data_IF_615517420542
#
_entry.id   IF_615517420542
#
_cell.length_a   1.000
_cell.length_b   1.000
_cell.length_c   1.000
_cell.angle_alpha   90.00
_cell.angle_beta   90.00
_cell.angle_gamma   90.00
#
_symmetry.space_group_name_H-M   'P 1'
#
loop_
_entity.id
_entity.type
_entity.pdbx_description
1 polymer ?
#
# COMPACT_ATOMS: atom_id res chain seq x y z
N UNK A 1 -57.19 -50.94 52.08
CA UNK A 1 -56.95 -50.23 52.49
C UNK A 1 -55.58 -49.80 51.47
N UNK A 2 -55.72 -49.16 50.60
CA UNK A 2 -54.51 -49.03 49.36
C UNK A 2 -54.63 -47.33 49.77
N UNK A 3 -53.49 -46.76 49.97
CA UNK A 3 -53.28 -45.25 49.77
C UNK A 3 -53.21 -44.50 48.58
N UNK A 4 -53.52 -43.63 48.42
CA UNK A 4 -53.27 -42.82 46.56
C UNK A 4 -52.30 -41.58 47.40
N UNK A 5 -51.15 -41.48 46.89
CA UNK A 5 -50.65 -40.46 46.79
C UNK A 5 -50.74 -39.69 45.45
N UNK A 6 -51.52 -37.96 46.09
CA UNK A 6 -51.71 -37.03 45.05
C UNK A 6 -49.80 -36.85 45.15
N UNK A 7 -49.40 -36.54 43.82
CA UNK A 7 -48.55 -35.85 43.09
C UNK A 7 -48.99 -34.40 42.50
N UNK A 8 -48.32 -33.66 43.10
CA UNK A 8 -48.59 -32.27 42.76
C UNK A 8 -47.82 -31.41 41.85
N UNK A 9 -48.46 -31.38 40.02
CA UNK A 9 -48.06 -31.09 39.29
C UNK A 9 -47.65 -29.47 39.31
N UNK A 10 -46.62 -29.44 39.58
CA UNK A 10 -46.05 -27.84 39.99
C UNK A 10 -46.02 -27.02 38.28
N UNK A 11 -46.39 -26.10 37.92
CA UNK A 11 -46.98 -25.64 36.60
C UNK A 11 -45.92 -24.33 37.00
N UNK A 12 -44.95 -24.58 35.70
CA UNK A 12 -43.87 -23.20 35.73
C UNK A 12 -44.75 -22.40 35.08
N UNK A 13 -44.60 -20.86 35.22
CA UNK A 13 -44.90 -19.68 35.26
C UNK A 13 -44.69 -18.83 33.59
N UNK A 14 -45.24 -19.08 32.70
CA UNK A 14 -45.82 -18.54 31.90
C UNK A 14 -44.56 -17.20 30.91
N UNK A 15 -44.47 -16.39 32.11
CA UNK A 15 -43.54 -15.53 32.15
C UNK A 15 -42.23 -15.85 31.69
N UNK A 16 -41.51 -16.88 32.19
CA UNK A 16 -40.38 -17.18 31.58
C UNK A 16 -39.83 -18.05 30.44
N UNK A 17 -41.25 -18.65 29.94
CA UNK A 17 -41.31 -19.14 28.32
C UNK A 17 -41.09 -17.69 26.93
N UNK A 18 -41.52 -16.93 27.76
CA UNK A 18 -41.56 -15.68 26.86
C UNK A 18 -40.28 -15.02 26.73
N UNK A 19 -39.56 -14.79 27.92
CA UNK A 19 -38.24 -14.23 28.45
C UNK A 19 -37.14 -14.89 26.84
N UNK A 20 -37.44 -16.03 27.46
CA UNK A 20 -36.38 -17.09 26.56
C UNK A 20 -36.56 -17.20 25.40
N UNK A 21 -38.12 -16.83 24.61
CA UNK A 21 -38.46 -17.25 23.19
C UNK A 21 -37.81 -15.47 22.74
N UNK A 22 -37.72 -14.38 23.45
CA UNK A 22 -37.11 -13.57 22.86
C UNK A 22 -35.45 -13.44 22.97
N UNK A 23 -35.00 -14.17 23.94
CA UNK A 23 -33.39 -14.38 24.04
C UNK A 23 -33.27 -15.25 22.44
N UNK A 24 -33.56 -16.00 22.10
CA UNK A 24 -33.17 -17.24 21.09
C UNK A 24 -33.98 -15.98 19.94
N UNK A 25 -34.87 -15.50 19.59
CA UNK A 25 -35.16 -14.59 18.74
C UNK A 25 -34.33 -13.67 18.48
N UNK A 26 -33.39 -12.95 19.12
CA UNK A 26 -32.27 -12.00 18.95
C UNK A 26 -31.32 -12.38 18.68
N UNK A 27 -30.81 -13.73 19.22
CA UNK A 27 -29.57 -14.33 18.35
C UNK A 27 -29.75 -15.01 17.79
N UNK A 28 -31.32 -15.43 16.64
CA UNK A 28 -31.21 -15.35 15.83
C UNK A 28 -31.07 -14.29 14.30
N UNK A 29 -31.40 -13.14 15.16
CA UNK A 29 -31.19 -12.04 14.06
C UNK A 29 -29.68 -11.58 14.28
N UNK A 30 -29.25 -11.32 15.38
CA UNK A 30 -28.00 -11.60 14.92
C UNK A 30 -26.79 -12.42 14.41
N UNK A 31 -26.97 -13.35 13.80
CA UNK A 31 -26.60 -14.81 13.00
C UNK A 31 -26.95 -14.58 11.54
N UNK A 32 -27.45 -13.41 11.01
CA UNK A 32 -28.24 -13.47 9.66
C UNK A 32 -27.40 -12.89 8.77
N UNK A 33 -26.32 -11.91 8.91
CA UNK A 33 -25.70 -11.43 8.04
C UNK A 33 -24.05 -11.38 7.91
N UNK A 34 -23.68 -12.90 7.77
CA UNK A 34 -22.52 -13.81 7.02
C UNK A 34 -22.95 -13.77 5.80
N UNK A 35 -22.55 -12.39 4.88
CA UNK A 35 -22.63 -13.07 3.56
C UNK A 35 -21.64 -13.40 3.31
N UNK A 36 -21.34 -14.89 2.99
CA UNK A 36 -20.16 -15.75 2.57
C UNK A 36 -20.15 -14.87 0.78
N UNK A 37 -19.17 -13.46 0.75
CA UNK A 37 -18.61 -13.70 -0.44
C UNK A 37 -17.66 -14.68 -0.65
N UNK A 38 -17.28 -15.32 -1.51
CA UNK A 38 -16.82 -16.21 -2.16
C UNK A 38 -15.54 -15.59 -3.44
N UNK A 39 -15.71 -14.95 -2.68
CA UNK A 39 -14.21 -13.86 -3.31
C UNK A 39 -12.83 -13.50 -2.31
N UNK A 40 -12.64 -14.33 -1.77
CA UNK A 40 -11.41 -14.13 -1.05
C UNK A 40 -11.37 -13.04 -0.69
N UNK A 41 -11.68 -11.50 -1.11
CA UNK A 41 -11.11 -10.40 -0.29
C UNK A 41 -11.18 -9.64 0.60
N UNK A 42 -10.52 -8.98 1.37
CA UNK A 42 -10.69 -8.19 2.43
C UNK A 42 -11.80 -7.44 2.71
N UNK A 43 -12.36 -7.69 3.89
CA UNK A 43 -13.61 -6.39 4.22
C UNK A 43 -12.84 -5.30 4.20
N UNK A 44 -12.84 -4.11 3.77
CA UNK A 44 -12.38 -2.99 3.89
C UNK A 44 -14.01 -1.99 4.42
N UNK A 45 -13.59 -1.70 6.22
CA UNK A 45 -14.70 -0.39 6.98
C UNK A 45 -13.78 0.96 6.86
N UNK A 46 -15.14 2.04 7.35
CA UNK A 46 -14.67 2.84 7.51
C UNK A 46 -13.75 3.52 8.99
N UNK A 47 -12.55 3.63 9.17
CA UNK A 47 -12.13 3.75 10.61
C UNK A 47 -13.58 4.27 11.58
N UNK A 48 -13.05 3.91 12.95
CA UNK A 48 -14.38 4.14 13.96
C UNK A 48 -13.58 4.71 14.83
N UNK A 49 -12.14 5.46 14.71
CA UNK A 49 -11.37 6.39 15.40
C UNK A 49 -10.91 4.89 16.83
N UNK A 50 -11.15 3.67 16.59
CA UNK A 50 -10.82 2.96 17.58
C UNK A 50 -9.18 2.68 16.91
N UNK A 51 -7.85 2.38 17.97
CA UNK A 51 -6.89 1.76 16.84
C UNK A 51 -6.97 0.40 17.18
N UNK A 52 -6.11 0.15 16.25
CA UNK A 52 -5.89 -1.41 15.72
C UNK A 52 -5.16 -1.61 15.68
N UNK A 53 -4.83 -2.96 15.82
CA UNK A 53 -3.49 -3.48 16.59
C UNK A 53 -1.88 -3.56 15.41
N UNK A 54 -2.18 -3.26 14.58
CA UNK A 54 -1.58 -2.20 13.57
C UNK A 54 -2.25 -1.32 12.41
N UNK A 55 -1.66 -0.60 12.05
CA UNK A 55 -2.23 0.93 11.46
C UNK A 55 -0.76 1.28 10.71
N UNK A 56 -1.03 1.67 9.61
CA UNK A 56 0.14 2.30 8.45
C UNK A 56 -0.75 3.84 7.78
N UNK A 57 -0.04 4.58 8.22
CA UNK A 57 -0.16 6.24 8.48
C UNK A 57 0.35 6.31 7.13
N UNK A 58 0.22 7.01 6.45
CA UNK A 58 0.21 8.11 4.98
C UNK A 58 0.46 9.43 5.35
N UNK A 59 1.65 9.57 6.11
CA UNK A 59 1.20 11.15 6.11
C UNK A 59 1.49 12.48 5.06
N UNK A 60 0.18 13.22 5.22
CA UNK A 60 0.13 14.27 4.63
C UNK A 60 1.33 15.00 4.20
N UNK A 61 2.32 14.91 3.73
CA UNK A 61 3.55 15.71 3.40
C UNK A 61 3.67 16.36 2.38
N UNK A 62 2.41 16.62 1.52
CA UNK A 62 2.66 17.23 0.40
C UNK A 62 3.37 16.60 -1.01
N UNK A 63 3.94 17.16 -1.54
CA UNK A 63 4.67 16.27 -2.90
C UNK A 63 6.20 15.87 -2.07
N UNK A 64 5.87 14.90 -1.48
CA UNK A 64 7.00 13.71 -0.77
C UNK A 64 6.57 12.67 -0.11
N UNK A 65 6.84 11.96 0.48
CA UNK A 65 6.51 10.72 0.98
C UNK A 65 7.23 10.41 2.81
N UNK A 66 6.25 10.09 3.41
CA UNK A 66 6.82 9.42 5.07
C UNK A 66 5.62 8.86 5.60
N UNK A 67 6.14 7.66 5.80
CA UNK A 67 4.91 6.57 5.99
C UNK A 67 5.20 6.19 7.62
N UNK A 68 4.35 6.22 8.83
CA UNK A 68 4.38 5.71 10.08
C UNK A 68 3.79 4.37 9.95
N UNK A 69 4.50 3.06 10.65
CA UNK A 69 3.88 2.14 10.99
C UNK A 69 4.09 1.92 12.22
N UNK A 70 3.23 1.06 12.94
CA UNK A 70 2.23 0.48 14.45
C UNK A 70 1.58 -0.54 14.03
N UNK A 71 2.98 -1.14 14.83
CA UNK A 71 2.34 -3.06 15.35
C UNK A 71 2.59 -3.04 16.50
N UNK A 72 1.27 -3.47 17.46
CA UNK A 72 1.32 -3.65 18.71
C UNK A 72 2.40 -2.92 19.98
N UNK A 73 2.27 -1.37 19.29
CA UNK A 73 2.88 -0.36 20.31
C UNK A 73 4.38 -0.53 19.78
N UNK A 74 5.02 -0.99 18.92
CA UNK A 74 6.00 -0.73 18.15
C UNK A 74 6.06 0.10 17.03
N UNK A 75 6.77 1.17 16.92
CA UNK A 75 6.84 1.83 15.74
C UNK A 75 8.09 1.52 14.96
N UNK A 76 7.96 2.06 13.14
CA UNK A 76 9.04 2.13 12.88
C UNK A 76 8.37 3.19 11.49
N UNK A 77 9.44 3.95 10.85
CA UNK A 77 9.46 4.82 10.23
C UNK A 77 10.01 4.98 8.81
N UNK A 78 9.16 5.20 7.52
CA UNK A 78 9.68 5.25 6.36
C UNK A 78 9.47 6.27 5.79
N UNK A 79 10.93 6.83 5.37
CA UNK A 79 11.06 8.44 4.53
C UNK A 79 10.47 9.51 5.81
N UNK A 80 10.92 10.88 5.30
CA UNK A 80 10.73 12.28 6.06
C UNK A 80 9.99 13.25 5.91
N UNK A 81 9.58 13.20 4.62
CA UNK A 81 9.46 13.80 3.56
C UNK A 81 10.35 14.97 3.25
N UNK A 82 10.17 16.32 2.98
CA UNK A 82 10.99 17.25 2.36
C UNK A 82 11.40 17.65 3.92
N UNK A 83 12.76 18.80 3.96
CA UNK A 83 13.24 19.19 4.91
C UNK A 83 12.26 20.06 5.85
N UNK A 84 11.61 21.25 4.95
CA UNK A 84 10.61 21.78 5.34
C UNK A 84 9.49 21.37 6.53
N UNK A 85 9.12 19.53 6.25
CA UNK A 85 7.97 18.70 6.02
C UNK A 85 8.43 18.35 7.87
N UNK A 86 9.71 18.13 7.71
CA UNK A 86 10.52 17.74 9.53
C UNK A 86 9.51 18.18 10.80
N UNK A 87 9.28 19.19 10.83
CA UNK A 87 8.45 19.71 12.42
C UNK A 87 7.07 18.97 12.19
N UNK A 88 6.36 18.64 11.06
CA UNK A 88 4.82 18.14 11.01
C UNK A 88 5.06 17.05 11.29
N UNK A 89 6.35 16.29 10.88
CA UNK A 89 6.22 14.88 10.80
C UNK A 89 6.70 14.76 12.45
N UNK A 90 7.67 15.20 13.01
CA UNK A 90 7.89 15.15 14.39
C UNK A 90 6.66 15.10 15.16
N UNK A 91 6.08 16.45 14.85
CA UNK A 91 4.68 16.87 15.59
C UNK A 91 3.36 15.48 15.41
N UNK A 92 3.37 15.09 14.11
CA UNK A 92 2.34 13.74 14.04
C UNK A 92 2.99 12.53 14.55
N UNK A 93 3.97 11.84 14.85
CA UNK A 93 4.55 11.17 15.64
C UNK A 93 4.32 11.63 17.22
N UNK A 94 4.91 12.31 17.69
CA UNK A 94 4.36 12.85 19.11
C UNK A 94 2.99 12.84 19.05
N UNK A 95 2.02 13.10 18.54
CA UNK A 95 0.11 12.53 18.45
C UNK A 95 -0.57 11.58 18.23
N UNK A 96 0.86 10.47 17.94
CA UNK A 96 0.52 8.84 17.93
C UNK A 96 1.19 8.24 18.91
N UNK A 97 1.61 8.90 19.98
CA UNK A 97 2.27 8.27 20.91
C UNK A 97 3.60 7.92 20.70
N UNK A 98 4.32 7.98 19.37
CA UNK A 98 5.86 7.40 19.53
C UNK A 98 6.72 8.00 20.13
N UNK A 99 7.62 7.41 21.22
CA UNK A 99 8.13 7.28 22.34
C UNK A 99 9.83 7.15 21.71
N UNK A 100 9.57 6.03 20.88
CA UNK A 100 10.78 5.46 19.98
C UNK A 100 10.43 4.60 18.60
N UNK A 101 11.54 5.06 17.87
CA UNK A 101 11.37 4.09 16.60
C UNK A 101 12.39 2.96 16.79
N UNK A 102 11.62 1.87 16.70
CA UNK A 102 12.44 0.75 16.36
C UNK A 102 13.14 0.53 14.96
N UNK A 103 12.83 0.93 13.98
CA UNK A 103 13.30 1.15 12.53
C UNK A 103 12.88 2.50 12.03
N UNK A 104 14.09 2.99 11.55
CA UNK A 104 14.19 4.36 10.62
C UNK A 104 14.76 4.10 9.11
N UNK A 105 14.12 4.19 8.01
CA UNK A 105 14.31 3.67 6.72
C UNK A 105 14.02 5.05 5.76
N UNK A 106 15.49 5.58 5.00
CA UNK A 106 15.56 5.96 4.22
C UNK A 106 15.16 5.22 2.80
N UNK A 107 13.92 5.19 2.33
CA UNK A 107 14.06 4.84 0.86
C UNK A 107 14.71 5.12 0.35
N UNK A 108 15.34 6.14 -0.13
CA UNK A 108 16.08 6.53 -1.72
C UNK A 108 17.18 8.19 -0.90
N UNK A 109 17.97 8.63 -1.61
CA UNK A 109 18.80 9.72 -1.43
C UNK A 109 17.82 11.14 -1.49
N UNK A 110 16.48 11.24 -2.11
CA UNK A 110 16.02 12.63 -2.53
C UNK A 110 15.36 13.35 -1.32
N UNK A 111 15.94 14.76 -1.38
CA UNK A 111 15.13 15.34 -0.40
C UNK A 111 13.79 14.89 -0.27
N UNK A 112 12.78 14.80 -0.76
CA UNK A 112 11.54 14.87 -0.51
C UNK A 112 11.09 13.51 0.13
N UNK A 113 12.25 12.58 0.31
CA UNK A 113 12.09 11.49 1.60
C UNK A 113 13.03 11.45 2.67
N UNK A 114 14.50 11.68 2.48
CA UNK A 114 15.22 11.86 3.89
C UNK A 114 14.93 13.37 4.66
N UNK A 115 14.61 14.10 3.91
CA UNK A 115 14.29 15.53 4.29
C UNK A 115 14.44 15.76 5.16
N UNK A 116 13.14 15.27 6.19
CA UNK A 116 12.41 15.21 7.47
C UNK A 116 13.12 14.59 8.31
N UNK A 117 13.91 13.27 7.85
CA UNK A 117 14.20 12.34 8.72
C UNK A 117 15.71 12.63 10.19
N UNK A 118 16.45 13.86 9.30
CA UNK A 118 16.98 14.18 10.49
C UNK A 118 16.91 15.09 11.91
N UNK A 119 15.43 15.67 11.60
CA UNK A 119 13.90 16.16 12.60
C UNK A 119 13.84 14.98 13.21
N UNK A 120 13.28 13.77 12.99
CA UNK A 120 12.63 12.65 13.31
C UNK A 120 14.03 12.18 14.40
N UNK A 121 15.51 11.91 13.76
CA UNK A 121 16.79 11.35 14.78
C UNK A 121 16.94 12.65 15.29
N UNK A 122 16.63 13.43 15.60
CA UNK A 122 17.30 14.57 16.47
C UNK A 122 16.25 14.80 17.61
N UNK A 123 15.21 14.00 17.53
CA UNK A 123 13.68 14.32 18.77
C UNK A 123 13.55 12.42 19.11
N UNK A 124 13.50 11.96 18.34
CA UNK A 124 13.35 10.41 18.62
C UNK A 124 14.33 9.51 18.64
N UNK A 125 14.58 8.88 19.87
CA UNK A 125 15.65 7.39 20.19
C UNK A 125 14.83 6.62 18.64
N UNK A 126 16.19 5.93 17.96
CA UNK A 126 15.83 5.07 16.96
C UNK A 126 16.76 3.82 17.22
N UNK A 127 16.38 2.18 16.64
CA UNK A 127 17.09 1.47 16.99
C UNK A 127 17.86 1.19 16.00
N UNK A 128 17.36 1.20 14.83
CA UNK A 128 18.13 1.20 13.67
C UNK A 128 17.73 2.44 12.63
N UNK A 129 18.89 2.42 11.75
CA UNK A 129 18.98 3.07 10.48
C UNK A 129 19.15 2.75 9.03
N UNK A 130 18.43 2.60 8.17
CA UNK A 130 18.57 2.03 6.80
C UNK A 130 18.52 2.88 6.15
N UNK A 131 19.49 3.05 4.76
CA UNK A 131 18.99 3.62 3.84
C UNK A 131 20.29 2.92 2.66
N UNK A 132 19.64 2.89 1.26
CA UNK A 132 20.33 2.16 0.36
C UNK A 132 21.66 2.70 0.07
N UNK A 133 22.98 3.74 0.60
CA UNK A 133 23.54 4.33 0.60
C UNK A 133 24.00 4.88 1.87
N UNK A 134 25.23 4.63 2.43
CA UNK A 134 25.22 5.44 3.46
C UNK A 134 26.48 6.82 3.43
N UNK A 135 26.32 7.48 2.87
CA UNK A 135 26.80 8.46 1.94
C UNK A 135 26.25 9.38 0.77
N UNK A 136 26.09 10.84 0.16
CA UNK A 136 25.33 11.47 -0.18
C UNK A 136 26.33 13.03 -0.40
N UNK A 137 25.94 13.54 -1.43
CA UNK A 137 26.49 15.06 -1.57
C UNK A 137 25.46 15.66 -0.84
N UNK A 138 24.19 15.70 -0.88
CA UNK A 138 22.90 16.62 -0.10
C UNK A 138 22.97 16.81 1.64
N UNK A 139 23.19 18.25 1.72
CA UNK A 139 22.89 18.05 2.83
C UNK A 139 21.89 17.57 4.02
N UNK A 140 20.48 17.22 2.92
CA UNK A 140 19.37 16.72 4.08
C UNK A 140 20.35 15.37 4.34
N UNK A 141 21.03 14.33 3.29
CA UNK A 141 21.13 13.09 3.76
C UNK A 141 22.74 13.20 4.25
N UNK A 142 22.92 14.67 4.41
CA UNK A 142 24.37 14.63 5.35
C UNK A 142 24.07 14.69 6.65
N UNK A 143 22.68 15.14 7.19
CA UNK A 143 22.07 15.72 8.59
C UNK A 143 21.37 14.80 8.70
N UNK A 144 20.70 13.78 8.15
CA UNK A 144 20.30 12.53 8.77
C UNK A 144 21.58 11.44 8.98
N UNK A 145 22.72 11.26 8.52
CA UNK A 145 23.83 10.58 8.95
C UNK A 145 24.04 10.82 9.91
N UNK A 146 24.18 12.29 10.30
CA UNK A 146 24.87 13.32 10.99
C UNK A 146 24.09 12.80 12.93
N UNK A 147 22.91 13.06 12.77
CA UNK A 147 22.12 12.57 14.15
C UNK A 147 21.50 11.34 14.14
N UNK A 148 22.11 10.55 12.98
CA UNK A 148 22.38 8.99 13.12
C UNK A 148 23.17 8.81 14.44
N UNK A 149 24.33 9.04 13.94
CA UNK A 149 25.52 9.35 14.51
C UNK A 149 25.47 9.51 16.32
N UNK A 150 24.70 10.87 15.92
CA UNK A 150 24.53 11.24 17.51
C UNK A 150 24.23 10.47 18.43
N UNK A 151 23.58 9.60 17.70
CA UNK A 151 22.21 8.56 18.83
C UNK A 151 23.33 7.45 18.77
N UNK A 152 24.58 6.97 18.47
CA UNK A 152 25.68 6.18 18.77
C UNK A 152 25.07 4.66 17.12
N UNK A 153 24.40 5.44 16.49
CA UNK A 153 23.86 4.68 15.44
C UNK A 153 25.00 4.51 14.52
N UNK A 154 25.16 3.42 13.44
CA UNK A 154 25.71 3.82 12.06
C UNK A 154 24.34 3.94 10.92
N UNK A 155 24.12 4.31 9.82
CA UNK A 155 23.44 4.00 9.07
C UNK A 155 23.67 2.34 8.43
N UNK A 156 23.08 1.91 8.23
CA UNK A 156 23.43 0.39 7.55
C UNK A 156 22.72 0.43 6.29
N UNK A 157 22.98 -0.37 5.09
CA UNK A 157 22.62 -0.92 4.18
C UNK A 157 22.28 -2.39 3.95
N UNK A 158 20.21 -2.93 4.40
CA UNK A 158 20.41 -4.27 4.41
C UNK A 158 20.36 -4.53 2.76
N UNK A 159 20.48 -6.57 3.22
CA UNK A 159 20.70 -6.83 1.99
C UNK A 159 18.96 -7.37 2.11
N UNK A 160 18.79 -7.76 0.74
CA UNK A 160 17.96 -8.45 0.14
C UNK A 160 17.44 -9.92 1.30
N UNK A 161 16.12 -9.67 1.49
CA UNK A 161 15.98 -11.35 2.15
C UNK A 161 15.87 -10.68 3.81
N UNK A 162 16.65 -9.80 4.25
CA UNK A 162 16.55 -9.19 5.53
C UNK A 162 14.94 -9.23 6.34
N UNK A 163 14.90 -9.81 6.96
CA UNK A 163 13.87 -9.71 7.90
C UNK A 163 14.45 -9.33 9.43
N UNK A 164 12.86 -8.41 9.72
CA UNK A 164 12.45 -7.20 10.66
C UNK A 164 11.52 -7.79 11.57
N UNK A 165 11.64 -8.39 12.90
CA UNK A 165 10.34 -8.07 13.53
C UNK A 165 9.49 -6.73 13.90
N UNK A 166 8.10 -6.19 14.03
CA UNK A 166 7.65 -5.61 14.29
C UNK A 166 6.37 -5.67 15.27
N UNK A 167 6.29 -5.25 16.12
CA UNK A 167 5.33 -6.18 17.21
C UNK A 167 4.90 -7.98 16.66
N UNK A 168 4.06 -7.81 15.95
CA UNK A 168 3.60 -9.94 15.24
C UNK A 168 3.28 -8.91 14.02
N UNK A 169 4.07 -8.11 13.48
CA UNK A 169 4.50 -7.95 11.84
C UNK A 169 5.35 -8.32 11.51
N UNK A 170 5.75 -9.01 9.98
CA UNK A 170 6.95 -9.00 9.63
C UNK A 170 7.25 -8.00 8.60
N UNK A 171 8.51 -7.26 8.98
CA UNK A 171 8.87 -6.63 7.42
C UNK A 171 9.89 -7.65 6.83
N UNK A 172 9.99 -7.54 5.67
CA UNK A 172 10.86 -8.03 4.90
C UNK A 172 11.36 -7.37 3.43
N UNK A 173 12.60 -7.05 3.05
CA UNK A 173 13.54 -6.57 2.55
C UNK A 173 13.21 -7.41 1.35
N UNK A 174 12.59 -6.76 0.01
CA UNK A 174 12.55 -7.15 -1.23
C UNK A 174 13.45 -6.45 -2.33
N UNK A 175 13.44 -5.33 -2.35
CA UNK A 175 14.77 -4.88 -2.90
C UNK A 175 15.73 -3.67 -2.85
N UNK A 176 16.32 -3.04 -3.62
CA UNK A 176 16.68 -3.56 -4.68
C UNK A 176 17.61 -4.53 -5.36
N UNK A 177 17.25 -5.34 -6.30
CA UNK A 177 18.17 -6.70 -6.06
C UNK A 177 19.11 -6.52 -7.09
N UNK A 178 19.21 -5.38 -7.76
CA UNK A 178 20.45 -4.95 -8.17
C UNK A 178 21.00 -3.71 -7.96
N UNK A 179 22.04 -3.14 -8.72
CA UNK A 179 22.60 -1.58 -7.91
C UNK A 179 22.42 -1.20 -9.07
N UNK A 180 21.98 0.42 -9.12
CA UNK A 180 21.20 1.08 -9.89
C UNK A 180 22.44 2.29 -9.55
N UNK A 181 22.31 3.12 -11.10
CA UNK A 181 22.89 4.48 -10.75
C UNK A 181 22.26 5.53 -10.72
N UNK A 182 20.79 5.62 -11.00
CA UNK A 182 19.64 6.08 -10.88
C UNK A 182 19.03 5.83 -9.36
N UNK A 183 18.76 7.03 -8.60
CA UNK A 183 19.16 7.48 -7.36
C UNK A 183 17.53 6.80 -6.85
N UNK A 184 15.95 6.58 -8.08
CA UNK A 184 15.14 6.28 -7.41
C UNK A 184 15.34 4.49 -7.44
N UNK A 185 15.61 4.32 -8.23
CA UNK A 185 15.71 2.91 -8.39
C UNK A 185 16.82 2.18 -7.63
N UNK A 186 17.35 3.13 -6.22
CA UNK A 186 17.73 2.21 -5.38
C UNK A 186 16.88 2.40 -4.03
N UNK A 187 15.35 2.48 -4.55
CA UNK A 187 14.28 2.55 -3.31
C UNK A 187 14.58 1.08 -2.59
N UNK A 188 15.07 1.79 -1.09
CA UNK A 188 14.44 0.02 -0.33
C UNK A 188 13.16 -0.05 -0.77
N UNK A 189 12.41 -1.58 -0.79
CA UNK A 189 11.27 -1.96 -0.96
C UNK A 189 10.92 -3.08 -0.34
N UNK A 190 10.29 -2.37 0.86
CA UNK A 190 9.46 -3.51 1.93
C UNK A 190 8.19 -4.52 1.61
N UNK A 191 8.23 -5.36 2.22
CA UNK A 191 7.10 -5.63 2.38
C UNK A 191 7.04 -5.95 3.61
N UNK A 192 5.57 -5.94 3.95
CA UNK A 192 5.03 -5.97 5.58
C UNK A 192 4.47 -7.08 5.50
N UNK A 193 4.38 -8.05 6.50
CA UNK A 193 2.94 -9.03 7.00
C UNK A 193 2.34 -8.80 8.20
N UNK A 194 0.81 -8.79 8.52
CA UNK A 194 0.56 -8.78 9.57
C UNK A 194 -0.83 -9.36 9.17
N UNK A 195 -1.07 -10.78 10.14
CA UNK A 195 -1.74 -11.40 9.81
C UNK A 195 -1.84 -12.52 8.69
N UNK A 196 -3.04 -12.38 8.29
CA UNK A 196 -3.41 -12.61 6.72
C UNK A 196 -3.33 -11.39 5.55
N UNK A 197 -3.12 -10.04 5.91
CA UNK A 197 -2.52 -8.68 5.32
C UNK A 197 -1.57 -8.40 5.13
N UNK A 198 -1.06 -7.96 4.17
CA UNK A 198 -0.08 -7.63 3.26
C UNK A 198 0.38 -6.12 2.92
N UNK A 199 1.21 -5.32 3.19
CA UNK A 199 1.34 -4.43 2.60
C UNK A 199 2.87 -4.04 1.80
N UNK A 200 2.86 -3.45 0.86
CA UNK A 200 3.96 -3.02 0.27
C UNK A 200 4.75 -1.78 0.05
N UNK A 201 5.82 -1.40 0.45
CA UNK A 201 6.40 0.15 -0.36
C UNK A 201 7.54 -0.38 -0.87
N UNK A 202 7.54 1.15 -2.04
CA UNK A 202 8.47 0.62 -2.92
C UNK A 202 9.51 1.92 -3.13
N UNK A 203 8.64 3.14 -2.19
CA UNK A 203 9.54 4.48 -2.85
C UNK A 203 9.76 5.06 -4.14
N UNK A 204 10.09 5.52 -4.56
CA UNK A 204 10.38 6.09 -5.80
C UNK A 204 10.83 4.96 -6.73
N UNK A 205 11.14 3.43 -6.64
CA UNK A 205 11.36 2.70 -7.70
C UNK A 205 10.39 2.82 -9.00
N UNK A 206 11.37 2.45 -10.04
CA UNK A 206 10.51 2.73 -11.18
C UNK A 206 10.70 1.85 -12.21
N UNK A 207 10.12 1.92 -13.11
CA UNK A 207 10.06 0.61 -14.24
C UNK A 207 10.83 -0.28 -14.64
N UNK A 208 11.95 0.16 -14.38
CA UNK A 208 13.77 -0.50 -15.15
C UNK A 208 13.91 -1.70 -13.37
N UNK A 209 13.58 -0.93 -12.33
CA UNK A 209 13.91 -1.72 -10.84
C UNK A 209 12.95 -2.23 -10.37
N UNK A 210 11.25 -2.24 -11.21
CA UNK A 210 10.04 -2.65 -11.01
C UNK A 210 10.40 -4.11 -11.63
N UNK A 211 11.09 -4.19 -12.92
CA UNK A 211 10.92 -5.62 -13.82
C UNK A 211 12.16 -6.20 -13.27
N UNK A 212 12.95 -5.62 -12.99
CA UNK A 212 14.15 -6.74 -12.25
C UNK A 212 13.35 -7.44 -10.80
N UNK A 213 12.86 -6.55 -10.34
CA UNK A 213 12.17 -6.88 -8.96
C UNK A 213 11.30 -8.13 -8.99
N UNK A 214 10.53 -7.86 -10.34
CA UNK A 214 9.25 -9.24 -10.81
C UNK A 214 9.83 -10.27 -11.14
N UNK A 215 11.28 -9.87 -12.14
CA UNK A 215 11.67 -11.29 -12.29
C UNK A 215 12.91 -11.47 -11.88
N UNK A 216 13.55 -11.51 -10.04
CA UNK A 216 14.11 -11.83 -9.19
C UNK A 216 13.31 -13.07 -8.88
N UNK A 217 11.72 -12.85 -9.14
CA UNK A 217 11.05 -14.38 -8.53
C UNK A 217 10.44 -13.86 -6.96
N UNK A 218 10.71 -12.39 -6.39
CA UNK A 218 10.28 -12.57 -4.94
C UNK A 218 8.70 -12.42 -4.97
N UNK A 219 8.17 -12.53 -3.64
CA UNK A 219 6.99 -12.79 -3.31
C UNK A 219 6.58 -10.79 -3.51
N UNK A 220 5.54 -10.66 -4.18
CA UNK A 220 5.48 -9.43 -4.54
C UNK A 220 3.67 -9.04 -4.33
N UNK A 221 2.91 -10.12 -3.84
CA UNK A 221 1.38 -9.98 -3.76
C UNK A 221 1.35 -9.23 -2.61
N UNK A 222 0.89 -7.81 -2.46
CA UNK A 222 0.20 -7.12 -1.47
C UNK A 222 -1.21 -7.06 -1.53
N UNK A 223 -1.73 -6.54 -0.46
CA UNK A 223 -2.96 -5.65 -0.94
C UNK A 223 -3.30 -4.54 -0.73
N UNK A 224 -2.34 -3.94 0.20
CA UNK A 224 -2.20 -2.50 0.09
C UNK A 224 -0.91 -2.22 -0.71
N UNK A 225 -0.69 -1.48 -2.08
CA UNK A 225 0.14 -0.92 -2.38
C UNK A 225 0.56 0.61 -1.94
N UNK A 226 1.64 1.10 -1.88
CA UNK A 226 1.95 2.32 -1.96
C UNK A 226 2.74 2.33 -3.07
N UNK A 227 1.88 3.52 -4.29
CA UNK A 227 2.03 3.67 -5.16
C UNK A 227 3.39 4.93 -5.55
N UNK A 228 3.85 3.74 -6.62
CA UNK A 228 5.50 4.37 -6.43
C UNK A 228 5.74 5.80 -7.23
N UNK A 229 6.57 6.67 -6.85
CA UNK A 229 7.05 7.49 -7.00
C UNK A 229 6.05 8.92 -6.97
N UNK A 230 4.90 8.66 -6.01
CA UNK A 230 3.93 10.29 -6.03
C UNK A 230 2.71 9.79 -7.61
N UNK A 231 2.96 8.50 -7.94
CA UNK A 231 2.06 8.36 -9.65
C UNK A 231 2.84 8.53 -10.21
N UNK A 232 3.96 9.19 -10.21
CA UNK A 232 4.97 9.51 -11.61
C UNK A 232 4.35 8.06 -13.12
N UNK A 233 4.11 8.31 -13.98
CA UNK A 233 4.33 7.13 -14.86
C UNK A 233 5.58 6.66 -15.36
N UNK A 234 6.04 6.98 -15.04
CA UNK A 234 7.57 5.94 -14.67
C UNK A 234 7.80 4.96 -13.59
N UNK A 235 6.56 5.11 -12.70
CA UNK A 235 6.38 3.59 -12.11
C UNK A 235 4.96 3.21 -12.20
N UNK A 236 5.05 2.25 -11.02
CA UNK A 236 3.64 1.68 -10.87
C UNK A 236 3.40 0.86 -12.34
N UNK A 237 3.91 0.46 -13.22
CA UNK A 237 3.88 -0.18 -14.40
C UNK A 237 3.17 -1.48 -14.43
N UNK A 238 2.32 -1.71 -15.51
CA UNK A 238 1.45 -3.01 -15.45
C UNK A 238 1.97 -4.07 -14.91
N UNK A 239 3.25 -4.44 -15.62
CA UNK A 239 4.03 -5.25 -15.06
C UNK A 239 4.22 -6.22 -13.44
N UNK A 240 4.41 -5.11 -12.96
CA UNK A 240 4.77 -4.79 -11.68
C UNK A 240 3.34 -4.85 -10.79
N UNK A 241 2.28 -3.86 -11.23
CA UNK A 241 0.96 -4.15 -10.67
C UNK A 241 0.34 -5.59 -10.78
N UNK A 242 0.34 -6.39 -11.70
CA UNK A 242 0.24 -7.42 -11.86
C UNK A 242 0.89 -8.86 -11.27
N UNK A 243 1.74 -8.23 -10.97
CA UNK A 243 2.76 -9.32 -9.82
C UNK A 243 2.53 -8.74 -8.47
N UNK A 244 1.99 -7.70 -8.62
CA UNK A 244 1.52 -7.19 -6.65
C UNK A 244 -0.19 -7.82 -6.51
N UNK A 245 -0.94 -7.73 -7.50
CA UNK A 245 -2.43 -7.66 -6.79
C UNK A 245 -2.58 -6.87 -6.29
N UNK A 246 -2.87 -5.23 -5.93
CA UNK A 246 -3.01 -5.04 -4.52
C UNK A 246 -5.12 -4.34 -4.74
N UNK A 247 -5.53 -4.60 -3.73
CA UNK A 247 -6.71 -4.53 -3.45
C UNK A 247 -6.83 -3.18 -3.40
N UNK A 248 -5.85 -1.96 -2.95
CA UNK A 248 -5.86 -1.21 -2.44
C UNK A 248 -3.98 -0.11 -3.00
N UNK A 249 -4.45 1.11 -3.38
CA UNK A 249 -3.01 1.93 -3.54
C UNK A 249 -3.24 3.35 -2.62
N UNK A 250 -2.48 3.50 -2.26
CA UNK A 250 -2.14 5.32 -1.96
C UNK A 250 -1.29 5.97 -2.62
N UNK A 251 -1.58 6.81 -3.05
CA UNK A 251 -0.42 8.35 -3.37
C UNK A 251 -0.46 9.26 -2.71
N UNK A 252 0.73 9.15 -1.78
CA UNK A 252 1.36 10.24 -1.32
C UNK A 252 1.88 11.46 -2.24
N UNK A 253 1.10 12.34 -2.91
CA UNK A 253 1.67 13.50 -3.46
C UNK A 253 0.98 15.26 -3.37
N UNK A 254 1.71 16.37 -3.65
CA UNK A 254 0.84 17.31 -2.78
C UNK A 254 -0.34 18.38 -4.13
N UNK A 255 -1.15 18.82 -3.50
CA UNK A 255 -2.25 19.50 -4.39
C UNK A 255 -1.39 20.96 -5.17
N UNK A 256 -1.63 20.44 -6.41
CA UNK A 256 -1.17 21.33 -7.58
C UNK A 256 0.43 21.31 -7.62
N UNK A 257 1.26 19.92 -7.51
CA UNK A 257 2.47 19.82 -7.45
C UNK A 257 2.85 20.21 -9.13
N UNK A 258 4.31 20.52 -9.06
CA UNK A 258 4.83 21.08 -10.35
C UNK A 258 4.81 19.77 -11.28
N UNK A 259 5.59 18.42 -11.09
CA UNK A 259 5.28 17.45 -11.55
C UNK A 259 4.11 16.91 -12.34
N UNK A 260 2.81 17.34 -11.70
CA UNK A 260 1.56 16.96 -12.45
C UNK A 260 1.01 15.65 -11.91
N UNK A 261 1.64 15.38 -10.82
CA UNK A 261 1.61 13.91 -10.00
C UNK A 261 0.08 13.67 -9.61
N UNK A 262 -0.71 12.65 -9.20
CA UNK A 262 -0.20 11.82 -9.99
C UNK A 262 -0.17 12.00 -11.62
N UNK A 263 0.28 11.25 -12.26
CA UNK A 263 -0.37 11.39 -14.08
C UNK A 263 -1.28 10.32 -14.39
N UNK A 264 -2.02 10.68 -14.94
CA UNK A 264 -3.11 10.28 -15.72
C UNK A 264 -3.07 8.60 -16.11
N UNK A 265 -1.83 8.20 -16.88
CA UNK A 265 -1.00 6.79 -17.04
C UNK A 265 -1.48 6.22 -15.74
N UNK A 266 -0.78 6.16 -14.50
CA UNK A 266 -0.45 5.41 -13.55
C UNK A 266 -2.16 5.17 -13.03
N UNK A 267 -2.74 6.58 -12.76
CA UNK A 267 -4.03 6.16 -12.63
C UNK A 267 -5.10 5.21 -13.39
N UNK A 268 -5.20 5.77 -14.79
CA UNK A 268 -5.36 4.39 -15.65
C UNK A 268 -4.91 3.14 -16.18
N UNK A 269 -3.76 3.02 -14.91
CA UNK A 269 -3.02 1.49 -14.99
C UNK A 269 -4.27 1.21 -13.75
N UNK A 270 -4.44 2.10 -12.89
CA UNK A 270 -4.64 1.56 -11.26
C UNK A 270 -6.42 1.42 -11.43
N UNK A 271 -6.90 2.13 -12.38
CA UNK A 271 -8.65 2.07 -12.91
C UNK A 271 -8.71 0.32 -13.65
N UNK A 272 -7.60 0.21 -14.83
CA UNK A 272 -8.13 -0.80 -15.10
C UNK A 272 -7.66 -2.12 -14.41
N UNK A 273 -6.95 -2.66 -13.06
CA UNK A 273 -6.29 -3.34 -12.24
C UNK A 273 -7.65 -2.98 -11.25
N UNK A 274 -8.45 -2.28 -11.32
CA UNK A 274 -9.73 -1.72 -10.17
C UNK A 274 -9.23 -1.95 -9.56
N UNK A 275 -7.93 -1.01 -8.62
CA UNK A 275 -7.19 -1.10 -7.83
C UNK A 275 -8.12 0.80 -7.03
N UNK A 276 -8.49 0.37 -5.25
CA UNK A 276 -8.80 1.06 -4.55
C UNK A 276 -8.14 2.26 -4.65
N UNK A 277 -8.78 3.48 -4.71
CA UNK A 277 -7.11 5.02 -4.99
C UNK A 277 -7.41 5.62 -3.82
N UNK A 278 -6.59 5.83 -3.04
CA UNK A 278 -6.62 6.82 -2.01
C UNK A 278 -5.32 7.73 -2.24
N UNK A 279 -5.51 9.27 -1.98
CA UNK A 279 -4.38 10.01 -2.15
C UNK A 279 -4.43 11.55 -1.08
N UNK A 280 -3.39 11.22 -0.83
CA UNK A 280 -2.76 12.52 0.45
C UNK A 280 -3.50 14.11 -0.16
N UNK A 281 -3.10 14.62 -1.51
CA UNK A 281 -3.38 15.74 -1.80
C UNK A 281 -5.32 15.76 -1.72
N UNK A 282 -5.84 14.90 -1.70
CA UNK A 282 -7.45 15.21 -1.55
C UNK A 282 -7.60 14.39 -0.17
N UNK A 283 -7.26 13.42 0.62
CA UNK A 283 -8.07 13.29 1.82
C UNK A 283 -7.47 13.83 2.94
N UNK A 284 -6.19 14.81 3.02
CA UNK A 284 -4.95 14.33 4.13
C UNK A 284 -4.76 13.29 4.27
N UNK A 285 -4.02 13.51 5.51
CA UNK A 285 -3.35 11.82 5.74
C UNK A 285 -4.21 10.55 6.08
N UNK A 286 -3.76 9.58 5.52
CA UNK A 286 -4.32 8.62 5.22
C UNK A 286 -3.85 6.92 6.54
N UNK A 287 -5.20 6.73 7.03
CA UNK A 287 -4.59 5.22 7.97
C UNK A 287 -5.33 4.34 7.37
N UNK A 288 -4.57 3.39 7.34
CA UNK A 288 -4.83 2.21 7.25
C UNK A 288 -4.83 1.31 8.29
N UNK A 289 -5.96 0.80 8.93
CA UNK A 289 -5.54 -0.31 10.04
C UNK A 289 -5.50 -1.45 9.16
N UNK A 290 -5.22 -2.60 10.42
CA UNK A 290 -5.41 -4.06 9.93
C UNK A 290 -5.91 -5.26 11.32
N UNK A 291 -6.72 -5.60 11.29
CA UNK A 291 -6.92 -6.55 12.37
C UNK A 291 -6.22 -8.32 11.75
N UNK A 292 -5.49 -8.25 10.70
CA UNK A 292 -4.61 -9.52 10.35
C UNK A 292 -5.55 -10.39 9.60
N UNK A 293 -6.81 -9.57 9.40
CA UNK A 293 -7.85 -10.34 8.42
C UNK A 293 -8.61 -9.04 7.31
N UNK A 294 -9.09 -8.05 8.09
CA UNK A 294 -9.73 -6.95 7.44
C UNK A 294 -9.20 -5.77 7.37
N UNK A 295 -9.76 -4.86 7.09
CA UNK A 295 -8.41 -3.89 6.88
C UNK A 295 -9.97 -2.64 7.38
N UNK A 296 -9.26 -1.37 7.77
CA UNK A 296 -10.27 0.14 8.44
C UNK A 296 -9.11 0.71 7.14
N UNK A 297 -9.87 2.00 7.04
CA UNK A 297 -9.79 3.14 6.58
C UNK A 297 -10.07 4.30 6.63
N UNK A 298 -8.85 5.35 7.39
CA UNK A 298 -9.41 6.48 7.70
C UNK A 298 -8.42 7.47 6.92
N UNK A 299 -9.39 8.47 6.74
CA UNK A 299 -8.83 10.09 6.13
C UNK A 299 -9.42 11.17 6.68
N UNK A 300 -8.18 11.99 6.67
CA UNK A 300 -8.59 13.68 7.03
C UNK A 300 -10.08 14.23 6.64
N UNK A 301 -10.10 13.60 5.30
CA UNK A 301 -11.41 14.47 4.26
C UNK A 301 -12.01 13.42 3.68
N UNK A 302 -13.25 13.58 3.48
CA UNK A 302 -13.95 12.48 2.63
C UNK A 302 -13.94 13.18 1.32
N UNK A 303 -13.70 12.26 -0.06
CA UNK A 303 -13.85 12.57 -0.81
C UNK A 303 -14.21 11.17 -1.85
N UNK A 304 -15.46 10.91 -3.15
CA UNK A 304 -15.87 10.57 -3.88
C UNK A 304 -14.75 10.05 -4.56
N UNK A 305 -14.63 8.23 -4.23
CA UNK A 305 -14.10 7.75 -5.21
C UNK A 305 -13.94 8.31 -6.77
N UNK A 306 -15.22 9.00 -7.61
CA UNK A 306 -14.90 9.44 -8.42
C UNK A 306 -13.78 10.65 -8.87
N UNK A 307 -13.57 11.06 -7.64
CA UNK A 307 -12.55 12.01 -7.28
C UNK A 307 -11.02 11.78 -7.20
N UNK A 308 -10.82 10.46 -6.69
CA UNK A 308 -9.75 9.99 -6.21
C UNK A 308 -9.07 9.40 -7.76
N UNK A 309 -9.70 8.78 -8.39
CA UNK A 309 -9.26 8.16 -9.24
C UNK A 309 -10.35 8.68 -11.01
N UNK A 310 -10.40 9.64 -11.31
CA UNK A 310 -11.39 10.38 -12.30
C UNK A 310 -11.50 9.35 -13.67
N UNK A 311 -12.20 9.34 -14.09
CA UNK A 311 -12.62 8.87 -15.35
C UNK A 311 -12.21 9.79 -16.20
N UNK A 312 -11.10 9.84 -17.35
CA UNK A 312 -10.66 10.95 -18.50
C UNK A 312 -12.05 11.50 -18.99
N UNK A 313 -12.73 12.68 -18.64
CA UNK A 313 -14.00 12.69 -19.72
C UNK A 313 -13.47 12.85 -21.01
N UNK A 314 -12.62 12.70 -21.30
CA UNK A 314 -12.26 12.54 -23.08
C UNK A 314 -12.15 11.30 -23.34
N UNK A 315 -11.94 10.33 -22.35
CA UNK A 315 -12.45 9.08 -22.44
C UNK A 315 -13.98 8.10 -22.54
N UNK A 316 -14.91 9.05 -22.38
CA UNK A 316 -16.33 8.82 -22.33
C UNK A 316 -16.52 8.18 -23.62
N UNK A 317 -16.48 7.84 -24.65
CA UNK A 317 -16.65 6.85 -25.51
C UNK A 317 -15.57 5.89 -25.05
N UNK A 318 -15.90 4.45 -25.07
CA UNK A 318 -15.80 3.26 -24.74
C UNK A 318 -14.66 2.76 -25.64
N UNK A 319 -13.67 3.16 -25.95
CA UNK A 319 -12.27 2.81 -26.40
C UNK A 319 -11.90 2.18 -25.26
N UNK A 320 -11.82 0.38 -25.10
CA UNK A 320 -10.72 -0.16 -24.18
C UNK A 320 -9.87 0.00 -25.13
N UNK A 321 -8.35 0.43 -24.37
CA UNK A 321 -7.54 0.52 -25.08
C UNK A 321 -7.06 -0.85 -25.96
N UNK A 322 -7.41 -0.90 -26.82
CA UNK A 322 -6.96 -1.62 -28.04
C UNK A 322 -5.63 -1.90 -28.15
N UNK A 323 -4.67 -3.51 -28.17
CA UNK A 323 -3.45 -3.81 -28.29
C UNK A 323 -3.56 -4.42 -29.60
N UNK A 324 -2.52 -4.91 -29.24
CA UNK A 324 -1.84 -4.99 -31.19
C UNK A 324 -0.74 -6.06 -30.95
N UNK A 325 -1.51 -7.66 -31.05
CA UNK A 325 -0.62 -8.47 -30.69
C UNK A 325 -0.09 -9.45 -31.99
N UNK A 326 1.83 -9.80 -32.26
CA UNK A 326 1.89 -10.25 -33.28
C UNK A 326 1.94 -11.56 -32.74
N UNK A 327 0.90 -12.32 -33.76
CA UNK A 327 0.69 -13.59 -33.97
C UNK A 327 2.29 -14.39 -33.50
N UNK A 328 3.29 -14.22 -34.46
CA UNK A 328 4.29 -15.24 -34.50
C UNK A 328 5.49 -14.87 -33.38
N UNK A 329 5.72 -13.30 -32.88
CA UNK A 329 6.80 -12.71 -31.70
C UNK A 329 5.95 -13.40 -30.37
N UNK A 330 4.62 -13.49 -30.66
CA UNK A 330 3.13 -13.90 -29.14
C UNK A 330 3.57 -12.39 -28.20
N UNK A 331 4.17 -11.56 -28.37
CA UNK A 331 4.53 -9.45 -27.99
C UNK A 331 3.02 -9.17 -28.28
N UNK A 332 2.70 -7.89 -27.44
CA UNK A 332 1.34 -7.45 -28.05
C UNK A 332 1.75 -5.63 -27.64
N UNK A 333 1.25 -5.06 -28.16
CA UNK A 333 2.20 -3.89 -28.39
C UNK A 333 0.97 -2.43 -28.15
N UNK A 334 1.42 -1.51 -27.84
CA UNK A 334 0.05 -0.30 -28.01
C UNK A 334 0.17 -0.07 -29.54
N UNK A 335 -1.24 0.66 -29.79
CA UNK A 335 -1.44 1.11 -31.24
C UNK A 335 -0.01 1.82 -32.37
N UNK A 336 0.06 2.49 -31.16
CA UNK A 336 1.08 3.76 -31.58
C UNK A 336 2.93 3.50 -31.04
N UNK A 337 2.68 2.03 -30.96
CA UNK A 337 4.28 1.46 -30.95
C UNK A 337 4.96 1.71 -33.03
N UNK A 338 6.17 2.31 -31.91
CA UNK A 338 6.94 2.56 -33.55
C UNK A 338 7.40 0.75 -34.47
N UNK A 339 7.36 -0.38 -33.26
CA UNK A 339 7.68 -1.51 -33.59
C UNK A 339 6.58 -2.63 -33.87
N UNK A 340 5.59 -1.67 -34.85
CA UNK A 340 3.89 -3.01 -34.77
C UNK A 340 4.72 -3.85 -35.95
N UNK A 341 3.86 -5.07 -35.99
CA UNK A 341 4.31 -6.16 -36.66
C UNK A 341 3.47 -5.69 -37.88
N UNK A 342 3.84 -6.34 -38.80
CA UNK A 342 3.34 -6.13 -40.40
C UNK A 342 1.55 -6.62 -40.23
N UNK A 343 0.89 -5.70 -41.06
CA UNK A 343 -0.61 -6.20 -40.66
C UNK A 343 -1.36 -7.97 -40.66
N UNK A 344 -0.63 -8.82 -41.67
CA UNK A 344 -1.07 -10.15 -41.73
C UNK A 344 -1.10 -10.85 -40.46
N UNK A 345 0.07 -10.07 -39.44
CA UNK A 345 0.57 -10.86 -38.49
C UNK A 345 0.29 -10.05 -37.12
N UNK A 346 -0.64 -9.69 -37.03
CA UNK A 346 -1.30 -8.81 -35.99
C UNK A 346 -2.87 -9.35 -35.70
N UNK A 347 -2.93 -9.48 -34.49
CA UNK A 347 -4.18 -9.48 -33.70
C UNK A 347 -4.70 -8.57 -32.70
N UNK A 348 -5.89 -8.05 -32.62
CA UNK A 348 -6.58 -7.52 -31.67
C UNK A 348 -6.55 -7.97 -30.68
N UNK A 349 -6.71 -7.51 -29.59
CA UNK A 349 -7.07 -7.68 -27.61
C UNK A 349 -7.57 -6.52 -27.50
N UNK A 350 -9.01 -6.50 -26.94
CA UNK A 350 -9.89 -5.28 -26.09
C UNK A 350 -9.15 -4.61 -25.06
N UNK A 351 -8.27 -4.87 -24.24
CA UNK A 351 -7.36 -4.87 -23.04
C UNK A 351 -6.33 -5.83 -22.47
N UNK A 352 -4.78 -5.39 -22.06
CA UNK A 352 -4.20 -5.95 -21.46
C UNK A 352 -4.37 -7.41 -21.05
N UNK A 353 -5.19 -7.81 -20.17
CA UNK A 353 -5.88 -8.68 -19.59
C UNK A 353 -6.05 -9.92 -20.49
N UNK A 354 -6.60 -9.11 -21.41
CA UNK A 354 -7.01 -10.11 -23.04
C UNK A 354 -6.02 -10.79 -23.41
N UNK A 355 -4.63 -10.51 -23.51
CA UNK A 355 -3.36 -10.21 -24.34
C UNK A 355 -2.63 -11.33 -23.51
N UNK A 356 -2.40 -11.01 -22.15
CA UNK A 356 -2.02 -11.93 -21.09
C UNK A 356 -2.60 -12.92 -20.88
N UNK A 357 -3.90 -13.25 -21.24
CA UNK A 357 -4.39 -14.50 -20.96
C UNK A 357 -4.22 -15.49 -22.43
N UNK A 358 -4.62 -14.46 -23.57
CA UNK A 358 -4.21 -15.20 -24.93
C UNK A 358 -2.27 -15.77 -25.13
N UNK A 359 -1.75 -15.75 -24.03
CA UNK A 359 -0.18 -15.84 -23.84
C UNK A 359 0.49 -15.33 -24.53
N UNK A 360 0.25 -13.50 -24.41
CA UNK A 360 1.18 -12.93 -24.83
C UNK A 360 1.93 -11.83 -24.14
N UNK A 361 3.18 -11.93 -24.23
CA UNK A 361 4.01 -10.61 -23.53
C UNK A 361 3.73 -9.18 -23.77
N UNK A 362 3.99 -7.99 -23.05
CA UNK A 362 4.44 -6.75 -23.20
C UNK A 362 5.12 -6.52 -24.14
N UNK A 363 5.02 -5.47 -25.30
CA UNK A 363 6.37 -4.92 -26.16
C UNK A 363 7.19 -4.31 -25.25
N UNK A 364 8.33 -4.38 -24.35
CA UNK A 364 9.11 -3.10 -23.81
C UNK A 364 9.57 -2.06 -24.17
N UNK A 365 9.63 -1.62 -25.72
CA UNK A 365 9.23 -0.75 -26.15
C UNK A 365 8.19 0.38 -26.11
N UNK A 366 7.10 -0.40 -25.73
CA UNK A 366 6.23 0.83 -25.56
C UNK A 366 5.06 0.84 -24.47
N UNK A 367 4.85 -0.77 -23.77
CA UNK A 367 4.11 -0.76 -22.82
C UNK A 367 5.67 -1.15 -21.76
N UNK A 368 5.81 -0.41 -20.68
CA UNK A 368 6.30 -0.03 -19.66
C UNK A 368 5.81 -1.02 -18.33
#
# INVERSE_FOLDING_TARGET
MENWKEEKVTLFPRRLFLRLAALALAAVLALGLTACDSNGGHIVKPSTGASQPFEMHFIDVGQALSVLVECDGQFMLYDGGNVDDGSLVVSYLQKQGVEQLQYVFCSHAHEDHVGGLAAVMAKFPAGHAYSPVTESSTKCFNDFVKYTRQQGLQLEVPSVGTVWPLGNATVTMLGPVTQYSETNNTSLVLRIDYGNTSFLLTGDMENTAETDLVNSGANLKADVLQVGHHGSSTSTGYLFLNAVLPEMGVISCGTGNKYGHPHEETLSILRDAKVDVYRTDRQGTITIGSDGQNFTVGTEHFVPDSQLNPTDPSSSSTAQQAYIGNVNSKKFHLPTCANLPAEKNQILFSGYDEAISAGYTPCASCIK
#
